data_IF_482669923378
#
_entry.id   IF_482669923378
#
_cell.length_a   1.000
_cell.length_b   1.000
_cell.length_c   1.000
_cell.angle_alpha   90.00
_cell.angle_beta   90.00
_cell.angle_gamma   90.00
#
_symmetry.space_group_name_H-M   'P 1'
#
loop_
_entity.id
_entity.type
_entity.pdbx_description
1 polymer ?
#
# COMPACT_ATOMS: atom_id res chain seq x y z
N UNK A 1 13.88 12.90 -17.83
CA UNK A 1 13.85 12.83 -16.64
C UNK A 1 12.15 12.27 -16.20
N UNK A 2 12.29 11.22 -15.05
CA UNK A 2 10.97 11.04 -14.80
C UNK A 2 10.33 11.54 -13.80
N UNK A 3 9.09 12.29 -14.33
CA UNK A 3 8.31 12.49 -13.27
C UNK A 3 7.90 11.89 -11.91
N UNK A 4 8.16 12.29 -10.80
CA UNK A 4 7.72 11.68 -9.42
C UNK A 4 6.00 11.87 -9.32
N UNK A 5 5.41 10.38 -9.13
CA UNK A 5 3.72 10.37 -8.64
C UNK A 5 3.70 10.47 -7.28
N UNK A 6 2.34 10.67 -7.26
CA UNK A 6 2.06 10.39 -5.71
C UNK A 6 0.50 9.60 -5.62
N UNK A 7 1.09 8.84 -4.75
CA UNK A 7 -0.23 7.43 -4.45
C UNK A 7 -0.80 7.79 -2.77
N UNK A 8 -1.87 6.68 -2.94
CA UNK A 8 -2.40 7.01 -1.35
C UNK A 8 -2.62 5.67 -1.39
N UNK A 9 -1.91 4.78 0.25
CA UNK A 9 -2.20 3.16 0.15
C UNK A 9 -3.09 3.50 1.93
N UNK A 10 -3.81 2.60 1.72
CA UNK A 10 -4.89 2.30 3.55
C UNK A 10 -4.27 1.42 3.70
N UNK A 11 -3.96 1.54 5.05
CA UNK A 11 -3.95 0.36 6.14
C UNK A 11 -4.55 0.77 7.57
N UNK A 12 -4.92 -0.47 8.22
CA UNK A 12 -6.01 -0.28 9.07
C UNK A 12 -4.80 -0.69 10.28
N UNK A 13 -4.19 0.61 11.49
CA UNK A 13 -3.38 0.60 12.62
C UNK A 13 -3.41 -1.05 13.04
N UNK A 14 -4.26 -1.30 13.35
CA UNK A 14 -4.38 -3.02 13.83
C UNK A 14 -3.75 -3.71 13.23
N UNK A 15 -3.39 -3.76 11.97
CA UNK A 15 -3.20 -4.71 10.78
C UNK A 15 -1.69 -4.36 10.51
N UNK A 16 -1.40 -3.08 9.86
CA UNK A 16 -0.43 -2.45 9.58
C UNK A 16 0.00 -1.08 10.34
N UNK A 17 0.85 -0.72 11.03
CA UNK A 17 0.58 0.56 11.24
C UNK A 17 1.88 1.52 10.65
N UNK A 18 1.64 2.77 10.65
CA UNK A 18 3.21 3.50 10.16
C UNK A 18 4.21 3.22 10.92
N UNK A 19 3.99 3.29 12.12
CA UNK A 19 5.31 2.63 13.61
C UNK A 19 5.52 1.24 13.15
N UNK A 20 4.78 0.42 12.75
CA UNK A 20 5.50 -1.09 12.28
C UNK A 20 6.31 -0.86 11.27
N UNK A 21 5.77 -0.09 10.12
CA UNK A 21 6.86 0.41 8.77
C UNK A 21 8.02 0.75 9.52
N UNK A 22 8.15 1.72 10.23
CA UNK A 22 9.13 2.34 10.55
C UNK A 22 9.98 1.87 11.24
N UNK A 23 9.66 0.37 12.08
CA UNK A 23 10.66 -0.32 12.89
C UNK A 23 10.81 -1.65 11.49
N UNK A 24 10.12 -1.53 10.43
CA UNK A 24 10.69 -2.53 9.38
C UNK A 24 11.65 -1.83 8.11
N UNK A 25 11.18 -0.64 8.62
CA UNK A 25 11.91 0.01 7.26
C UNK A 25 11.60 -0.09 6.47
N UNK A 26 11.84 -0.99 5.48
CA UNK A 26 10.66 -1.64 4.30
C UNK A 26 9.66 -2.82 4.55
N UNK A 27 8.57 -2.81 3.62
CA UNK A 27 7.84 -3.97 3.76
C UNK A 27 7.26 -4.32 2.08
N UNK A 28 7.09 -5.34 1.93
CA UNK A 28 6.22 -5.57 0.33
C UNK A 28 4.71 -5.21 1.21
N UNK A 29 3.64 -4.44 -0.16
CA UNK A 29 2.54 -4.31 -0.16
C UNK A 29 1.54 -5.48 -0.11
N UNK A 30 1.33 -6.36 0.18
CA UNK A 30 0.92 -7.46 -0.19
C UNK A 30 -0.82 -7.46 0.15
N UNK A 31 -1.74 -8.39 0.26
CA UNK A 31 -3.07 -8.66 0.56
C UNK A 31 -3.84 -7.79 -0.29
N UNK A 32 -3.86 -7.02 -1.16
CA UNK A 32 -4.40 -6.05 -2.39
C UNK A 32 -5.62 -7.38 -2.97
N UNK A 33 -6.48 -7.04 -2.73
CA UNK A 33 -7.51 -8.20 -3.57
C UNK A 33 -8.46 -7.46 -4.21
N UNK A 34 -8.19 -6.31 -4.49
CA UNK A 34 -9.00 -4.89 -5.61
C UNK A 34 -8.48 -5.36 -7.12
N UNK A 35 -8.81 -5.76 -8.16
CA UNK A 35 -8.29 -5.64 -9.12
C UNK A 35 -7.84 -3.79 -9.66
N UNK A 36 -9.13 -2.99 -9.49
CA UNK A 36 -8.49 -1.48 -9.62
C UNK A 36 -7.24 -1.30 -8.89
N UNK A 37 -7.23 -1.15 -7.56
CA UNK A 37 -5.94 -1.19 -6.86
C UNK A 37 -4.86 -1.64 -7.02
N UNK A 38 -4.98 -2.85 -7.85
CA UNK A 38 -3.51 -3.62 -8.41
C UNK A 38 -3.56 -3.43 -9.65
N UNK A 39 -4.12 -2.53 -10.49
CA UNK A 39 -3.59 -1.79 -11.85
C UNK A 39 -3.39 -0.73 -11.35
N UNK A 40 -3.71 0.23 -10.43
CA UNK A 40 -3.09 1.37 -9.61
C UNK A 40 -1.42 1.15 -9.56
N UNK A 41 -1.68 -0.10 -8.81
CA UNK A 41 0.20 -0.54 -8.18
C UNK A 41 0.64 -0.66 -9.54
N UNK A 42 0.21 -1.39 -10.34
CA UNK A 42 1.10 -1.17 -11.77
C UNK A 42 1.41 -0.83 -12.49
N UNK A 43 1.15 0.90 -12.66
CA UNK A 43 1.05 1.76 -12.89
C UNK A 43 2.67 3.19 -12.20
N UNK A 44 2.49 2.08 -11.09
CA UNK A 44 3.52 3.19 -9.90
C UNK A 44 4.95 2.61 -10.58
N UNK A 45 5.52 3.68 -10.52
CA UNK A 45 7.41 3.76 -10.59
C UNK A 45 8.33 3.96 -9.37
N UNK A 46 9.40 3.28 -9.88
CA UNK A 46 10.51 3.94 -8.46
C UNK A 46 10.53 5.27 -8.27
N UNK A 47 11.12 5.28 -6.99
CA UNK A 47 11.05 7.05 -6.61
C UNK A 47 9.95 7.08 -6.31
N UNK A 48 8.41 6.49 -6.61
CA UNK A 48 7.31 7.31 -6.13
C UNK A 48 7.08 7.84 -4.79
N UNK A 49 6.27 8.65 -4.72
CA UNK A 49 5.62 8.71 -2.79
C UNK A 49 4.71 8.16 -2.47
N UNK A 50 4.68 7.56 -1.80
CA UNK A 50 3.42 6.60 -1.14
C UNK A 50 2.64 7.61 -0.26
N UNK A 51 1.69 8.41 0.23
CA UNK A 51 1.16 8.96 1.45
C UNK A 51 0.26 7.36 2.01
N UNK A 52 0.44 7.18 3.70
CA UNK A 52 0.29 6.12 4.60
C UNK A 52 -0.74 6.66 5.08
N UNK A 53 -2.19 6.08 4.61
CA UNK A 53 -3.02 6.45 4.77
C UNK A 53 -3.74 5.46 6.29
N UNK A 54 -3.91 5.76 7.95
CA UNK A 54 -4.35 5.25 8.56
C UNK A 54 -6.58 4.93 8.55
N UNK A 55 -6.79 3.90 8.32
CA UNK A 55 -8.19 3.74 8.22
C UNK A 55 -8.82 3.23 9.24
N UNK A 56 -9.94 3.10 9.14
CA UNK A 56 -11.08 2.04 10.22
C UNK A 56 -10.30 2.26 11.47
N UNK A 57 -10.36 3.45 11.67
CA UNK A 57 -9.75 3.93 13.46
C UNK A 57 -10.02 5.74 13.97
N UNK A 58 -9.52 5.99 15.19
CA UNK A 58 -10.35 7.06 14.78
C UNK A 58 -8.93 7.64 15.58
N UNK A 59 -8.40 9.25 14.77
CA UNK A 59 -8.86 9.77 13.54
C UNK A 59 -8.74 8.89 12.44
N UNK A 60 -8.94 8.87 11.41
CA UNK A 60 -8.37 8.30 10.05
C UNK A 60 -7.58 9.54 8.83
N UNK A 61 -6.62 9.06 8.79
CA UNK A 61 -6.09 10.28 8.17
C UNK A 61 -4.93 10.12 7.68
N UNK A 62 -3.93 10.77 6.89
CA UNK A 62 -2.55 10.31 6.32
C UNK A 62 -1.90 10.77 7.48
N UNK A 63 -0.89 9.76 7.64
CA UNK A 63 -0.16 9.63 9.35
C UNK A 63 1.48 9.76 8.58
N UNK A 64 2.10 9.67 7.20
CA UNK A 64 3.00 9.36 7.06
C UNK A 64 3.56 9.13 5.26
N UNK A 65 4.97 9.04 5.15
CA UNK A 65 5.00 8.96 3.32
C UNK A 65 6.10 7.57 3.53
N UNK A 66 5.63 7.04 2.77
CA UNK A 66 7.41 6.25 2.32
C UNK A 66 7.16 6.33 0.54
N UNK A 67 8.35 5.49 0.24
CA UNK A 67 8.36 5.52 -1.41
C UNK A 67 8.45 3.99 -1.97
N UNK A 68 8.24 4.05 -3.26
CA UNK A 68 8.16 2.51 -4.09
C UNK A 68 9.89 2.65 -4.73
N UNK A 69 10.65 1.45 -3.84
CA UNK A 69 11.55 1.23 -4.08
C UNK A 69 11.53 -0.69 -4.97
N UNK A 70 10.78 -1.07 -5.24
CA UNK A 70 10.70 -2.26 -5.69
C UNK A 70 9.04 -2.64 -6.78
N UNK A 71 8.92 -2.88 -7.78
CA UNK A 71 7.84 -3.11 -8.85
C UNK A 71 7.15 -4.68 -9.13
N UNK A 72 6.02 -4.50 -9.52
CA UNK A 72 5.98 -6.35 -10.23
C UNK A 72 6.32 -7.16 -9.07
N UNK A 73 6.23 -7.29 -8.37
CA UNK A 73 6.58 -8.37 -6.97
C UNK A 73 5.11 -9.31 -7.19
N UNK A 74 5.07 -10.26 -7.21
CA UNK A 74 4.36 -11.49 -7.18
C UNK A 74 3.93 -11.31 -5.18
N UNK A 75 2.08 -11.11 -5.65
CA UNK A 75 2.29 -11.36 -4.02
C UNK A 75 2.31 -12.75 -3.15
N UNK A 76 3.11 -12.84 -2.62
CA UNK A 76 3.16 -14.47 -2.00
C UNK A 76 2.09 -14.71 -1.14
N UNK A 77 1.52 -14.17 -0.72
CA UNK A 77 0.20 -14.28 0.16
C UNK A 77 -1.01 -15.26 -0.37
N UNK A 78 -0.98 -14.83 -2.06
CA UNK A 78 -2.02 -15.53 -2.55
C UNK A 78 -1.93 -16.94 -2.48
N UNK A 79 -0.66 -17.27 -2.26
CA UNK A 79 0.10 -18.89 -2.71
C UNK A 79 -0.27 -19.90 -1.08
N UNK A 80 -0.37 -18.75 0.00
CA UNK A 80 -0.60 -18.82 1.15
C UNK A 80 -1.61 -19.60 1.51
N UNK A 81 -1.80 -21.09 2.09
CA UNK A 81 -3.24 -21.33 2.64
C UNK A 81 -3.62 -21.08 4.02
N UNK A 82 -2.53 -20.32 4.95
CA UNK A 82 -2.53 -19.75 6.17
C UNK A 82 -3.05 -18.55 6.26
N UNK A 83 -2.91 -17.76 5.12
CA UNK A 83 -2.99 -16.31 4.82
C UNK A 83 -4.60 -15.74 4.55
N UNK A 84 -4.48 -14.95 5.31
CA UNK A 84 -6.93 -14.72 4.63
C UNK A 84 -6.66 -14.43 3.22
N UNK A 85 -5.33 -13.79 2.73
CA UNK A 85 -4.91 -13.01 1.59
C UNK A 85 -5.38 -14.59 0.37
N UNK A 86 -5.05 -15.65 0.73
CA UNK A 86 -5.04 -16.53 0.05
C UNK A 86 -5.64 -17.02 -1.12
N UNK A 87 -5.78 -16.96 -2.60
CA UNK A 87 -6.60 -16.94 -3.18
C UNK A 87 -6.54 -18.36 -4.08
N UNK A 88 -6.88 -19.28 -4.08
CA UNK A 88 -7.65 -20.65 -4.84
C UNK A 88 -7.57 -20.38 -6.42
N UNK A 89 -7.81 -19.65 -6.63
CA UNK A 89 -8.09 -19.07 -8.28
C UNK A 89 -6.71 -18.79 -8.72
N UNK A 90 -5.56 -18.59 -7.97
CA UNK A 90 -4.62 -17.84 -8.99
C UNK A 90 -2.99 -19.12 -8.72
N UNK A 91 -2.63 -19.31 -9.65
CA UNK A 91 -1.56 -20.04 -9.83
C UNK A 91 -0.15 -19.90 -9.65
N UNK A 92 0.55 -20.51 -9.61
CA UNK A 92 2.23 -19.94 -9.53
C UNK A 92 2.65 -19.60 -11.17
N UNK A 93 2.16 -20.34 -12.15
CA UNK A 93 2.59 -19.67 -13.43
C UNK A 93 1.74 -18.69 -13.95
N UNK A 94 0.71 -18.19 -13.34
CA UNK A 94 -0.71 -17.27 -13.62
C UNK A 94 -1.01 -16.17 -12.48
N UNK A 95 -0.13 -15.60 -11.88
CA UNK A 95 -0.52 -14.92 -10.57
C UNK A 95 -1.10 -13.65 -10.64
N UNK A 96 -2.51 -13.81 -10.10
CA UNK A 96 -3.51 -12.91 -10.54
C UNK A 96 -3.24 -11.60 -9.75
N UNK A 97 -1.88 -11.55 -8.22
CA UNK A 97 -1.90 -10.37 -7.69
C UNK A 97 -0.23 -9.86 -7.86
N UNK A 98 -0.03 -8.99 -7.58
CA UNK A 98 0.84 -8.67 -7.51
C UNK A 98 1.51 -7.46 -6.25
N UNK A 99 2.35 -6.88 -5.76
CA UNK A 99 2.45 -6.18 -4.76
C UNK A 99 3.88 -5.24 -5.39
N UNK A 100 3.61 -4.11 -4.75
CA UNK A 100 4.74 -2.90 -4.45
C UNK A 100 5.71 -3.46 -3.17
N UNK A 101 7.25 -3.03 -3.42
CA UNK A 101 8.12 -3.00 -2.06
C UNK A 101 8.25 -0.98 -1.69
N UNK A 102 7.87 -1.11 -0.52
CA UNK A 102 8.01 0.15 -0.27
C UNK A 102 9.45 0.44 1.38
N UNK A 103 9.62 2.15 1.16
CA UNK A 103 10.25 2.19 1.95
C UNK A 103 9.75 2.87 3.18
N UNK A 104 9.86 2.76 4.58
CA UNK A 104 9.80 4.06 5.25
C UNK A 104 10.71 5.25 4.65
N UNK A 105 9.81 6.65 5.13
CA UNK A 105 10.30 7.83 4.97
C UNK A 105 10.30 8.52 6.06
N UNK A 106 8.98 8.91 6.60
CA UNK A 106 8.37 9.93 7.14
C UNK A 106 7.28 9.56 8.30
N UNK A 107 7.17 9.97 9.21
CA UNK A 107 5.62 10.01 10.13
C UNK A 107 5.91 11.46 10.18
N UNK A 108 4.12 11.49 9.92
CA UNK A 108 3.99 13.14 10.42
C UNK A 108 3.61 13.07 11.70
N UNK A 109 4.46 14.36 12.21
CA UNK A 109 3.43 14.95 13.68
C UNK A 109 1.92 15.13 13.98
N UNK A 110 1.19 15.31 12.78
CA UNK A 110 -0.09 15.49 12.62
C UNK A 110 -0.70 14.86 11.61
N UNK A 111 -1.92 13.87 11.92
CA UNK A 111 -3.11 13.28 11.60
C UNK A 111 -3.43 13.62 10.18
N UNK A 112 -3.37 13.72 9.38
CA UNK A 112 -3.95 15.08 8.28
C UNK A 112 -4.95 14.18 7.54
N UNK A 113 -6.55 14.57 8.48
CA UNK A 113 -7.41 14.05 8.00
C UNK A 113 -8.24 13.97 6.69
N UNK A 114 -8.96 13.06 6.36
CA UNK A 114 -9.74 13.21 4.85
C UNK A 114 -10.16 14.48 4.84
N UNK A 115 -10.58 15.44 5.83
CA UNK A 115 -11.33 16.10 5.39
C UNK A 115 -10.58 17.50 4.47
N UNK A 116 -9.03 17.18 4.78
CA UNK A 116 -8.45 18.06 4.13
C UNK A 116 -7.73 17.59 3.14
N UNK A 117 -8.22 16.38 2.65
CA UNK A 117 -7.74 15.61 1.23
C UNK A 117 -8.52 15.34 0.52
N UNK A 118 -7.91 15.70 -0.60
CA UNK A 118 -9.16 16.11 -1.91
C UNK A 118 -8.46 15.25 -3.32
N UNK A 119 -8.50 13.61 -3.09
CA UNK A 119 -7.82 13.13 -3.96
C UNK A 119 -9.27 12.11 -4.55
N UNK A 120 -8.93 12.24 -5.65
CA UNK A 120 -9.77 11.62 -6.67
C UNK A 120 -9.10 9.88 -6.38
N UNK A 121 -7.73 9.82 -6.41
CA UNK A 121 -7.88 8.27 -6.22
C UNK A 121 -7.24 7.67 -5.22
N UNK A 122 -7.59 8.43 -4.02
CA UNK A 122 -7.54 8.18 -2.56
C UNK A 122 -8.15 6.57 -2.32
N UNK A 123 -10.19 6.70 -2.99
CA UNK A 123 -11.21 6.25 -2.67
C UNK A 123 -10.95 4.92 -2.78
N UNK A 124 -10.13 4.48 -4.08
CA UNK A 124 -9.90 3.24 -4.72
C UNK A 124 -9.62 1.91 -3.96
N UNK A 125 -8.95 2.14 -2.59
CA UNK A 125 -8.36 1.40 -2.20
C UNK A 125 -9.17 0.06 -1.09
N UNK A 126 -10.11 1.32 -1.09
CA UNK A 126 -11.47 0.21 0.11
C UNK A 126 -11.96 -0.69 -0.19
#
# INVERSE_FOLDING_TARGET
>A
MTEINYWLMKSEPDAYSIDTLKNDGVTLWDGIRNYQARNFMRKMNKGDKVFFYHSNCKPPGIVGLMEVIDLNIVDPTQFDKDSKYFDPKSKPDNPRWDCVKVKYKYKSNKIISCLLYTSDAADEYD
#
